data_IF_602648695213
#
_entry.id   IF_602648695213
#
_cell.length_a   1.000
_cell.length_b   1.000
_cell.length_c   1.000
_cell.angle_alpha   90.00
_cell.angle_beta   90.00
_cell.angle_gamma   90.00
#
_symmetry.space_group_name_H-M   'P 1'
#
loop_
_entity.id
_entity.type
_entity.pdbx_description
1 polymer ?
#
# COMPACT_ATOMS: atom_id res chain seq x y z
N UNK A 1 30.88 -8.81 3.88
CA UNK A 1 30.01 -9.49 4.51
C UNK A 1 29.51 -8.36 5.72
N UNK A 2 28.07 -7.77 5.39
CA UNK A 2 27.49 -7.10 6.44
C UNK A 2 26.11 -7.50 7.08
N UNK A 3 26.13 -8.61 7.91
CA UNK A 3 24.90 -9.09 7.70
C UNK A 3 23.88 -7.85 9.37
N UNK A 4 22.71 -8.30 9.09
CA UNK A 4 21.91 -7.41 9.37
C UNK A 4 20.71 -7.98 9.78
N UNK A 5 19.56 -8.25 10.45
CA UNK A 5 18.47 -9.09 10.98
C UNK A 5 17.24 -7.91 10.56
N UNK A 6 16.16 -8.96 10.59
CA UNK A 6 14.95 -8.30 9.92
C UNK A 6 13.88 -8.98 10.52
N UNK A 7 12.38 -8.49 10.49
CA UNK A 7 11.48 -9.64 11.23
C UNK A 7 10.65 -9.19 10.05
N UNK A 8 10.48 -10.31 9.55
CA UNK A 8 9.55 -10.82 8.35
C UNK A 8 8.25 -10.89 8.36
N UNK A 9 7.90 -10.97 7.27
CA UNK A 9 6.27 -11.32 7.52
C UNK A 9 5.65 -12.55 6.70
N UNK A 10 5.27 -13.73 6.48
CA UNK A 10 4.51 -14.73 5.56
C UNK A 10 3.06 -14.33 5.96
N UNK A 11 2.33 -14.77 5.42
CA UNK A 11 1.19 -14.18 4.69
C UNK A 11 0.31 -15.65 3.98
N UNK A 12 -0.29 -17.06 4.72
CA UNK A 12 -0.72 -17.76 3.80
C UNK A 12 -1.83 -17.27 3.27
N UNK A 13 -1.98 -17.33 2.15
CA UNK A 13 -3.44 -16.97 1.20
C UNK A 13 -4.39 -18.04 1.49
N UNK A 14 -4.24 -19.11 0.88
CA UNK A 14 -5.09 -20.59 1.18
C UNK A 14 -5.99 -20.50 2.42
N UNK A 15 -5.25 -19.86 3.37
CA UNK A 15 -6.08 -19.17 5.19
C UNK A 15 -6.33 -18.17 5.25
N UNK A 16 -6.40 -17.23 4.01
CA UNK A 16 -7.04 -15.57 4.32
C UNK A 16 -8.65 -16.00 4.13
N UNK A 17 -9.81 -15.23 5.06
CA UNK A 17 -10.85 -15.43 4.79
C UNK A 17 -11.34 -14.03 4.88
N UNK A 18 -10.61 -12.98 4.30
CA UNK A 18 -11.09 -11.26 3.67
C UNK A 18 -11.66 -10.50 5.06
N UNK A 19 -11.68 -11.10 6.27
CA UNK A 19 -12.65 -10.24 7.12
C UNK A 19 -12.10 -8.90 7.43
N UNK A 20 -10.95 -8.46 7.21
CA UNK A 20 -10.63 -7.01 7.34
C UNK A 20 -10.11 -6.98 8.55
N UNK A 21 -10.48 -7.73 9.52
CA UNK A 21 -9.95 -7.42 11.10
C UNK A 21 -8.41 -6.56 11.34
N UNK A 22 -7.61 -6.89 10.19
CA UNK A 22 -5.96 -6.64 10.45
C UNK A 22 -6.06 -5.08 9.50
N UNK A 23 -7.05 -4.83 8.96
CA UNK A 23 -7.23 -3.37 8.31
C UNK A 23 -7.71 -2.57 9.62
N UNK A 24 -8.66 -3.21 10.10
CA UNK A 24 -9.68 -2.19 11.27
C UNK A 24 -8.62 -1.92 13.01
N UNK A 25 -8.42 -2.29 12.99
CA UNK A 25 -7.06 -2.82 14.51
C UNK A 25 -5.73 -1.88 14.03
N UNK A 26 -5.47 -1.98 12.71
CA UNK A 26 -4.64 -1.00 12.36
C UNK A 26 -4.77 0.24 12.36
N UNK A 27 -5.95 0.55 11.50
CA UNK A 27 -6.65 1.94 11.57
C UNK A 27 -6.40 2.61 12.67
N UNK A 28 -7.54 1.78 13.64
CA UNK A 28 -7.87 2.33 14.85
C UNK A 28 -6.70 2.87 15.58
N UNK A 29 -5.64 2.27 15.66
CA UNK A 29 -4.10 2.23 16.34
C UNK A 29 -3.52 3.70 16.12
N UNK A 30 -3.31 3.34 14.62
CA UNK A 30 -2.21 4.10 14.00
C UNK A 30 -3.24 5.53 12.96
N UNK A 31 -4.42 5.33 12.58
CA UNK A 31 -5.16 6.08 11.02
C UNK A 31 -5.99 6.66 11.20
N UNK A 32 -6.84 6.26 12.41
CA UNK A 32 -8.20 7.41 12.98
C UNK A 32 -7.78 8.62 12.79
N UNK A 33 -6.60 9.06 12.47
CA UNK A 33 -6.43 11.18 12.79
C UNK A 33 -7.07 11.48 11.57
N UNK A 34 -7.53 12.96 11.67
CA UNK A 34 -7.99 13.94 10.45
C UNK A 34 -6.24 14.03 9.57
N UNK A 35 -6.46 13.90 8.33
CA UNK A 35 -5.36 13.88 7.73
C UNK A 35 -5.13 12.42 7.40
N UNK A 36 -5.26 11.62 8.11
CA UNK A 36 -5.09 9.93 7.97
C UNK A 36 -6.44 9.07 7.53
N UNK A 37 -7.65 9.44 7.80
CA UNK A 37 -9.11 8.72 7.80
C UNK A 37 -9.13 8.30 6.32
N UNK A 38 -8.28 8.50 5.24
CA UNK A 38 -8.49 7.83 3.99
C UNK A 38 -7.01 7.11 4.07
N UNK A 39 -6.30 6.33 4.36
CA UNK A 39 -4.87 5.84 4.64
C UNK A 39 -4.88 4.42 5.66
N UNK A 40 -5.35 3.43 4.41
CA UNK A 40 -4.88 2.00 5.26
C UNK A 40 -3.76 1.48 5.20
N UNK A 41 -3.00 1.67 5.94
CA UNK A 41 -1.18 1.34 6.57
C UNK A 41 -1.42 -0.26 6.34
N UNK A 42 -2.61 -1.10 6.70
CA UNK A 42 -3.09 -2.19 6.27
C UNK A 42 -3.97 -2.22 5.59
N UNK A 43 -4.78 -2.75 4.51
CA UNK A 43 -5.44 -3.09 3.55
C UNK A 43 -5.72 -4.30 2.99
N UNK A 44 -7.30 -4.98 2.32
CA UNK A 44 -7.32 -6.09 1.91
C UNK A 44 -7.89 -6.16 0.75
N UNK A 45 -7.74 -6.51 -0.49
CA UNK A 45 -8.30 -6.26 -1.49
C UNK A 45 -8.97 -7.77 -1.87
N UNK A 46 -10.11 -7.83 -2.34
CA UNK A 46 -9.92 -9.01 -3.57
C UNK A 46 -9.79 -9.10 -4.63
N UNK A 47 -9.12 -9.77 -5.40
CA UNK A 47 -8.57 -10.33 -7.19
C UNK A 47 -9.53 -11.13 -7.14
N UNK A 48 -9.94 -10.98 -8.49
CA UNK A 48 -8.82 -9.87 -10.05
C UNK A 48 -10.00 -8.69 -9.19
N UNK A 49 -9.16 -7.48 -9.19
CA UNK A 49 -9.17 -6.10 -8.79
C UNK A 49 -8.46 -5.35 -9.27
N UNK A 50 -8.63 -3.62 -9.59
CA UNK A 50 -7.88 -3.02 -9.01
C UNK A 50 -6.90 -2.25 -8.19
N UNK A 51 -7.94 -2.77 -6.73
CA UNK A 51 -6.74 -2.35 -5.86
C UNK A 51 -7.09 -1.10 -5.08
N UNK A 52 -6.38 -1.04 -4.53
CA UNK A 52 -6.14 0.25 -3.68
C UNK A 52 -4.53 0.83 -3.28
N UNK A 53 -4.56 2.03 -3.34
CA UNK A 53 -5.29 2.98 -4.57
C UNK A 53 -5.59 2.32 -6.35
N UNK A 54 -6.71 2.38 -6.50
CA UNK A 54 -6.77 2.14 -7.81
C UNK A 54 -5.76 2.37 -8.80
N UNK A 55 -5.41 0.72 -9.26
CA UNK A 55 -4.82 0.29 -10.35
C UNK A 55 -3.49 0.63 -9.79
N UNK A 56 -2.86 0.24 -8.04
CA UNK A 56 -1.95 0.43 -7.88
C UNK A 56 -0.32 -0.32 -8.57
N UNK A 57 -0.63 -1.23 -8.71
CA UNK A 57 -0.14 -2.38 -9.28
C UNK A 57 0.89 -2.31 -10.86
N UNK A 58 0.04 -0.59 -11.55
CA UNK A 58 0.15 -0.58 -13.16
C UNK A 58 1.62 0.21 -12.99
N UNK A 59 2.43 0.00 -13.16
CA UNK A 59 4.37 0.67 -12.63
C UNK A 59 4.56 1.49 -14.21
N UNK A 60 3.53 1.18 -15.23
CA UNK A 60 3.78 1.96 -16.40
C UNK A 60 2.97 3.58 -15.88
N UNK A 61 1.89 3.40 -15.81
CA UNK A 61 1.20 4.35 -15.07
C UNK A 61 1.83 5.21 -14.04
N UNK A 62 2.62 4.66 -12.91
CA UNK A 62 2.61 5.02 -11.52
C UNK A 62 4.41 5.13 -11.17
N UNK A 63 4.96 4.97 -12.45
CA UNK A 63 6.17 4.89 -12.15
C UNK A 63 7.59 4.72 -11.06
N UNK A 64 6.36 3.74 -9.62
CA UNK A 64 6.91 2.97 -8.53
C UNK A 64 8.24 1.83 -9.27
N UNK A 65 9.16 1.99 -7.55
CA UNK A 65 10.06 0.19 -8.09
C UNK A 65 11.34 1.40 -8.65
N UNK A 66 12.38 0.30 -8.93
CA UNK A 66 13.12 0.75 -10.01
C UNK A 66 13.20 -0.24 -11.03
N UNK A 67 14.02 0.63 -11.67
CA UNK A 67 14.57 -0.19 -13.31
C UNK A 67 16.08 -0.08 -13.76
N UNK A 68 16.63 -1.48 -14.28
CA UNK A 68 17.59 -1.63 -14.41
C UNK A 68 17.86 -1.26 -15.94
N UNK A 69 19.28 -0.52 -15.95
CA UNK A 69 19.79 0.43 -16.95
C UNK A 69 20.69 -0.87 -17.48
N UNK A 70 20.90 -0.87 -18.91
CA UNK A 70 21.53 -1.48 -19.92
C UNK A 70 23.14 -1.77 -19.48
N UNK A 71 23.67 -1.20 -18.64
CA UNK A 71 24.73 -0.98 -18.14
C UNK A 71 24.92 -1.64 -16.70
N UNK A 72 23.96 -2.38 -16.68
CA UNK A 72 23.73 -3.43 -15.44
C UNK A 72 23.18 -2.74 -13.95
N UNK A 73 23.49 -1.08 -14.04
CA UNK A 73 22.70 -0.71 -12.37
C UNK A 73 21.37 -0.26 -12.24
N UNK A 74 20.89 0.07 -11.24
CA UNK A 74 19.87 0.04 -10.72
C UNK A 74 19.42 2.06 -10.61
N UNK A 75 18.24 2.35 -11.41
CA UNK A 75 17.56 3.83 -10.91
C UNK A 75 16.44 3.61 -10.14
N UNK A 76 15.56 4.44 -9.63
CA UNK A 76 14.39 4.75 -9.32
C UNK A 76 13.34 4.78 -10.89
N UNK A 77 12.76 4.05 -11.26
CA UNK A 77 11.67 4.05 -12.52
C UNK A 77 11.41 5.84 -12.56
N UNK A 78 11.03 6.19 -11.52
CA UNK A 78 10.34 7.82 -11.12
C UNK A 78 11.46 8.44 -12.39
N UNK A 79 12.78 8.54 -11.71
CA UNK A 79 13.98 8.62 -12.77
C UNK A 79 15.18 8.74 -12.00
N UNK A 80 16.36 9.39 -12.78
CA UNK A 80 17.61 9.63 -11.65
C UNK A 80 17.61 10.70 -10.85
N UNK A 81 18.19 10.52 -9.80
CA UNK A 81 18.52 12.02 -8.84
C UNK A 81 17.85 13.48 -8.52
N UNK A 82 18.32 13.51 -10.70
CA UNK A 82 18.12 15.16 -10.80
C UNK A 82 16.42 15.00 -11.46
N UNK A 83 16.22 14.19 -12.34
CA UNK A 83 14.94 14.17 -12.75
C UNK A 83 13.73 13.64 -11.95
N UNK A 84 14.50 12.97 -10.46
CA UNK A 84 13.50 12.97 -9.50
C UNK A 84 12.91 14.66 -8.90
N UNK A 85 14.62 15.69 -8.54
CA UNK A 85 14.13 16.61 -8.34
C UNK A 85 13.46 17.73 -9.10
N UNK A 86 13.37 17.31 -10.37
CA UNK A 86 13.03 18.64 -11.55
C UNK A 86 11.26 18.02 -10.98
N UNK A 87 11.13 17.21 -10.38
CA UNK A 87 9.57 16.91 -10.62
C UNK A 87 8.91 17.22 -9.19
N UNK A 88 9.82 17.87 -8.02
CA UNK A 88 9.20 18.71 -6.48
C UNK A 88 8.22 19.92 -7.31
N UNK A 89 8.00 20.70 -8.12
CA UNK A 89 7.09 21.78 -8.15
C UNK A 89 5.71 20.97 -8.48
N UNK A 90 5.59 19.91 -9.51
CA UNK A 90 4.60 19.27 -9.99
C UNK A 90 4.96 17.93 -10.40
N UNK A 91 4.56 16.81 -9.30
CA UNK A 91 4.58 15.68 -9.75
C UNK A 91 3.97 14.92 -10.69
N UNK A 92 4.13 14.72 -11.60
CA UNK A 92 2.92 14.39 -12.76
C UNK A 92 2.28 12.75 -12.15
N UNK A 93 2.79 11.89 -11.09
CA UNK A 93 2.67 10.49 -11.01
C UNK A 93 2.50 10.24 -9.76
N UNK A 94 2.02 10.88 -8.65
CA UNK A 94 1.86 11.07 -7.91
C UNK A 94 0.19 10.15 -7.84
N UNK A 95 -0.35 9.13 -7.11
CA UNK A 95 -1.70 9.77 -6.96
C UNK A 95 -2.39 10.99 -6.71
N UNK A 96 -2.72 11.40 -7.79
CA UNK A 96 -2.48 13.13 -7.13
C UNK A 96 -4.02 13.62 -6.74
N UNK A 97 -5.00 12.89 -7.04
CA UNK A 97 -6.26 12.95 -6.50
C UNK A 97 -6.79 12.33 -5.00
N UNK A 98 -7.24 12.28 -4.11
CA UNK A 98 -7.94 11.85 -3.51
C UNK A 98 -8.93 10.67 -3.79
N UNK A 99 -9.48 10.92 -4.95
CA UNK A 99 -10.31 9.99 -6.09
C UNK A 99 -9.79 8.77 -6.47
N UNK A 100 -8.52 8.97 -6.70
CA UNK A 100 -7.16 7.28 -6.49
C UNK A 100 -7.46 6.77 -5.52
N UNK A 101 -7.72 6.89 -4.26
CA UNK A 101 -8.06 6.40 -3.11
C UNK A 101 -9.71 6.37 -2.98
N UNK A 102 -10.36 7.47 -2.03
CA UNK A 102 -11.25 7.57 -2.06
C UNK A 102 -11.63 8.99 -1.17
N UNK A 103 -12.63 9.39 -1.34
CA UNK A 103 -13.27 10.85 -0.65
C UNK A 103 -13.58 10.39 0.47
N UNK A 104 -12.70 10.41 2.24
CA UNK A 104 -13.24 10.00 3.30
C UNK A 104 -14.57 10.97 3.79
N UNK A 105 -15.27 9.88 4.02
CA UNK A 105 -16.67 10.43 4.28
C UNK A 105 -16.99 10.02 5.58
N UNK A 106 -18.12 10.51 6.37
CA UNK A 106 -18.98 10.58 7.52
C UNK A 106 -20.10 10.44 7.15
N UNK A 107 -21.58 10.49 8.27
CA UNK A 107 -22.91 10.70 8.47
C UNK A 107 -23.48 11.74 9.37
N UNK A 108 -24.46 12.15 8.60
CA UNK A 108 -25.35 13.65 9.60
C UNK A 108 -25.88 12.52 10.68
N UNK A 109 -25.24 11.86 11.35
CA UNK A 109 -26.14 11.03 12.69
C UNK A 109 -26.77 11.95 13.51
N UNK A 110 -26.65 13.05 13.77
CA UNK A 110 -27.36 14.10 14.78
C UNK A 110 -28.38 14.22 14.30
N UNK A 111 -28.83 14.60 12.55
CA UNK A 111 -29.83 14.69 12.05
C UNK A 111 -30.75 13.74 12.82
N UNK A 112 -31.17 12.43 13.07
CA UNK A 112 -31.59 11.51 13.53
C UNK A 112 -32.25 11.88 14.62
N UNK A 113 -31.56 12.50 15.28
CA UNK A 113 -31.48 12.88 17.24
C UNK A 113 -32.47 13.96 16.80
N UNK A 114 -32.36 15.07 16.23
CA UNK A 114 -32.10 16.74 16.35
C UNK A 114 -33.47 17.13 15.40
N UNK A 115 -34.00 16.09 14.24
CA UNK A 115 -34.60 16.89 13.66
C UNK A 115 -36.06 16.65 14.24
N UNK A 116 -37.04 18.18 14.07
CA UNK A 116 -38.47 18.41 14.32
C UNK A 116 -39.35 17.16 13.56
N UNK A 117 -40.28 17.53 13.69
CA UNK A 117 -41.60 16.24 13.61
C UNK A 117 -41.88 17.34 12.48
N UNK A 118 -42.04 15.82 11.31
CA UNK A 118 -42.18 16.27 9.65
C UNK A 118 -42.82 14.95 9.13
N UNK A 119 -43.39 15.01 7.89
CA UNK A 119 -43.48 14.69 6.91
C UNK A 119 -43.18 13.35 6.62
N UNK A 120 -41.87 13.43 6.38
CA UNK A 120 -40.88 12.43 6.22
C UNK A 120 -39.93 11.63 7.30
N UNK A 121 -39.57 10.48 6.89
CA UNK A 121 -38.53 10.01 8.60
C UNK A 121 -37.23 10.63 7.88
N UNK A 122 -36.51 10.98 8.69
CA UNK A 122 -34.92 11.78 8.78
C UNK A 122 -34.00 10.45 8.41
N UNK A 123 -33.12 10.83 7.59
CA UNK A 123 -31.84 10.14 7.46
C UNK A 123 -30.52 10.87 7.25
N UNK A 124 -29.93 9.86 7.91
CA UNK A 124 -28.11 10.13 7.99
C UNK A 124 -27.85 10.62 6.38
N UNK A 125 -27.30 11.45 5.97
CA UNK A 125 -26.66 11.61 4.64
C UNK A 125 -25.13 11.78 4.76
N UNK A 126 -24.34 11.13 3.90
CA UNK A 126 -23.49 11.04 3.57
C UNK A 126 -22.84 12.89 4.08
N UNK A 127 -21.93 12.75 4.29
CA UNK A 127 -20.45 14.11 4.39
C UNK A 127 -19.12 14.02 4.28
N UNK A 128 -18.91 14.96 3.61
CA UNK A 128 -17.06 14.31 3.11
C UNK A 128 -16.30 14.86 4.63
N UNK A 129 -15.43 14.30 4.51
CA UNK A 129 -14.65 14.59 5.68
C UNK A 129 -12.97 15.16 5.27
N UNK A 130 -13.44 15.86 3.88
CA UNK A 130 -12.33 16.96 3.52
C UNK A 130 -12.95 18.17 3.16
N UNK A 131 -14.05 18.39 2.94
CA UNK A 131 -14.35 19.82 2.84
C UNK A 131 -15.99 20.16 3.51
N UNK A 132 -16.40 18.78 4.49
CA UNK A 132 -17.52 19.09 5.34
C UNK A 132 -18.88 19.19 4.62
N UNK A 133 -18.84 18.99 3.20
CA UNK A 133 -19.97 19.29 2.42
C UNK A 133 -20.88 17.86 2.55
N UNK A 134 -22.10 18.28 2.41
CA UNK A 134 -22.79 16.85 2.09
C UNK A 134 -22.52 16.30 0.57
N UNK A 135 -22.47 14.96 0.65
CA UNK A 135 -22.55 14.41 -0.31
C UNK A 135 -23.49 14.15 -1.13
N UNK A 136 -23.83 14.05 -2.40
CA UNK A 136 -25.23 13.60 -3.09
C UNK A 136 -24.92 12.10 -3.03
N UNK A 137 -23.83 11.51 -3.37
CA UNK A 137 -23.90 9.83 -3.44
C UNK A 137 -21.97 9.46 -3.25
N UNK A 138 -22.13 8.68 -1.86
CA UNK A 138 -20.79 7.82 -2.08
C UNK A 138 -20.30 7.25 -2.91
N UNK A 139 -19.58 7.06 -4.13
CA UNK A 139 -18.82 6.81 -5.58
C UNK A 139 -18.09 5.57 -5.36
N UNK A 140 -17.08 5.66 -4.47
CA UNK A 140 -16.36 4.84 -4.36
C UNK A 140 -15.67 4.40 -2.42
N UNK A 141 -14.96 3.97 -2.31
CA UNK A 141 -14.01 3.21 -0.74
C UNK A 141 -12.95 2.81 -1.18
N UNK A 142 -12.36 2.26 -0.01
CA UNK A 142 -10.87 1.51 0.30
C UNK A 142 -11.31 0.23 -0.21
N UNK A 143 -12.62 -0.47 0.01
CA UNK A 143 -12.93 -1.87 -0.59
C UNK A 143 -14.13 -1.93 -1.91
N UNK A 144 -14.27 -1.17 -2.55
CA UNK A 144 -15.17 -1.05 -3.31
C UNK A 144 -15.40 -2.25 -4.15
N UNK A 145 -14.75 -3.46 -4.50
CA UNK A 145 -14.38 -4.10 -5.16
C UNK A 145 -14.22 -5.70 -4.69
N UNK A 146 -15.02 -5.30 -3.20
CA UNK A 146 -15.13 -6.22 -2.23
C UNK A 146 -15.87 -7.57 -2.91
N UNK A 147 -15.78 -8.59 -2.96
CA UNK A 147 -16.46 -10.07 -3.16
C UNK A 147 -17.10 -10.27 -4.47
N UNK A 148 -16.19 -9.62 -5.45
CA UNK A 148 -16.10 -8.87 -6.96
C UNK A 148 -16.83 -8.20 -7.35
N UNK A 149 -17.36 -7.05 -6.01
CA UNK A 149 -18.28 -6.22 -6.24
C UNK A 149 -17.52 -5.45 -8.05
N UNK A 150 -18.87 -5.34 -8.82
CA UNK A 150 -18.90 -4.38 -10.19
C UNK A 150 -18.31 -5.86 -11.29
N UNK A 151 -18.77 -5.27 -12.17
CA UNK A 151 -18.44 -5.85 -13.93
C UNK A 151 -17.29 -6.65 -14.13
N UNK A 152 -17.18 -8.03 -14.49
CA UNK A 152 -16.12 -8.53 -14.43
C UNK A 152 -15.16 -7.65 -15.84
N UNK A 153 -15.78 -7.16 -16.50
CA UNK A 153 -14.99 -6.46 -17.92
C UNK A 153 -13.91 -4.96 -16.69
N UNK A 154 -14.87 -4.85 -15.72
CA UNK A 154 -13.97 -3.60 -14.73
C UNK A 154 -12.96 -4.34 -14.31
N UNK A 155 -13.41 -5.11 -13.38
CA UNK A 155 -12.05 -5.77 -12.94
C UNK A 155 -11.06 -6.90 -12.90
N UNK A 156 -11.12 -7.24 -14.90
CA UNK A 156 -10.64 -8.01 -15.44
C UNK A 156 -9.51 -6.67 -15.90
N UNK A 157 -9.19 -5.78 -15.67
CA UNK A 157 -8.35 -4.21 -15.52
C UNK A 157 -7.22 -4.78 -14.59
N UNK A 158 -7.69 -5.30 -13.50
CA UNK A 158 -6.70 -6.28 -13.09
C UNK A 158 -4.91 -6.77 -13.85
N UNK A 159 -3.88 -5.86 -13.51
CA UNK A 159 -2.99 -6.00 -13.95
C UNK A 159 -2.33 -7.05 -14.31
N UNK A 160 -2.48 -8.56 -12.95
CA UNK A 160 -2.27 -9.53 -13.30
C UNK A 160 -2.86 -10.45 -14.08
N UNK A 161 -4.22 -10.15 -14.96
CA UNK A 161 -4.58 -10.71 -16.27
C UNK A 161 -3.99 -10.49 -17.83
N UNK A 162 -2.94 -9.31 -17.48
CA UNK A 162 -1.90 -8.92 -18.62
C UNK A 162 -1.81 -9.88 -19.70
N UNK A 163 -1.26 -10.90 -19.24
CA UNK A 163 -0.85 -11.65 -19.70
C UNK A 163 -1.86 -13.44 -20.13
N UNK A 164 -2.89 -13.26 -19.80
CA UNK A 164 -3.62 -14.04 -19.47
C UNK A 164 -5.04 -13.82 -20.45
N UNK A 165 -5.57 -14.95 -20.96
CA UNK A 165 -7.08 -15.46 -21.54
C UNK A 165 -8.01 -15.19 -20.67
N UNK A 166 -8.55 -14.09 -20.56
CA UNK A 166 -9.43 -14.15 -19.31
C UNK A 166 -10.97 -13.94 -19.98
N UNK A 167 -11.34 -14.13 -20.51
CA UNK A 167 -12.86 -14.22 -21.28
C UNK A 167 -13.25 -15.84 -20.31
N UNK A 168 -12.78 -16.58 -20.20
CA UNK A 168 -13.85 -17.76 -19.46
C UNK A 168 -14.22 -17.46 -18.02
N UNK A 169 -13.24 -16.89 -17.19
CA UNK A 169 -13.67 -16.14 -16.23
C UNK A 169 -14.57 -15.36 -16.08
N UNK A 170 -15.08 -14.81 -16.62
CA UNK A 170 -16.19 -14.14 -16.52
C UNK A 170 -17.52 -14.58 -16.87
N UNK A 171 -16.99 -15.93 -16.63
CA UNK A 171 -18.56 -16.98 -17.08
C UNK A 171 -18.98 -17.54 -15.93
N UNK A 172 -19.97 -17.80 -15.26
CA UNK A 172 -20.45 -17.89 -13.84
C UNK A 172 -19.84 -19.12 -13.07
N UNK A 173 -19.45 -20.12 -13.96
CA UNK A 173 -19.41 -21.55 -13.59
C UNK A 173 -17.23 -21.32 -13.12
N UNK A 174 -16.82 -20.37 -14.62
CA UNK A 174 -15.81 -20.05 -13.86
C UNK A 174 -14.90 -19.13 -12.74
N UNK A 175 -16.14 -18.71 -11.95
CA UNK A 175 -15.92 -17.28 -11.28
C UNK A 175 -14.83 -17.88 -10.12
N UNK A 176 -13.93 -16.97 -9.97
CA UNK A 176 -12.91 -17.11 -8.92
C UNK A 176 -12.74 -15.94 -7.93
N UNK A 177 -12.15 -15.94 -6.78
CA UNK A 177 -11.74 -14.60 -6.23
C UNK A 177 -11.15 -15.75 -4.93
N UNK A 178 -9.62 -14.18 -4.36
CA UNK A 178 -9.17 -14.66 -3.65
C UNK A 178 -8.84 -13.64 -2.93
N UNK A 179 -8.26 -13.58 -1.47
CA UNK A 179 -8.00 -12.34 -1.12
C UNK A 179 -6.56 -11.56 -0.94
N UNK A 180 -6.18 -10.62 -1.00
CA UNK A 180 -4.67 -10.06 -0.92
C UNK A 180 -4.44 -9.35 0.51
N UNK A 181 -4.42 -9.55 1.07
CA UNK A 181 -3.90 -8.72 2.78
C UNK A 181 -2.74 -7.72 1.98
N UNK A 182 -2.80 -6.92 2.33
CA UNK A 182 -1.47 -6.06 2.11
C UNK A 182 -0.62 -5.20 2.76
N UNK A 183 0.54 -4.88 3.44
CA UNK A 183 1.19 -3.65 4.11
C UNK A 183 2.23 -3.06 3.59
N UNK A 184 3.01 -2.47 4.24
CA UNK A 184 4.32 -1.89 3.65
C UNK A 184 5.16 -3.42 3.75
N UNK A 185 6.01 -3.51 3.28
CA UNK A 185 6.62 -4.59 3.07
C UNK A 185 7.95 -4.48 3.33
N UNK A 186 8.49 -3.38 3.90
CA UNK A 186 9.53 -2.88 4.42
C UNK A 186 10.98 -3.65 3.87
N UNK A 187 11.36 -3.01 2.82
CA UNK A 187 12.09 -3.57 1.65
C UNK A 187 13.62 -3.28 2.12
N UNK A 188 14.51 -4.31 1.77
CA UNK A 188 16.14 -4.48 1.93
C UNK A 188 16.39 -3.54 0.66
N UNK A 189 15.88 -3.48 -0.39
CA UNK A 189 16.08 -2.18 -1.23
C UNK A 189 14.91 -1.19 -1.37
N UNK A 190 14.84 -0.33 -0.56
CA UNK A 190 13.32 0.28 -0.36
C UNK A 190 13.51 1.68 -1.72
N UNK A 191 12.77 1.78 -2.47
CA UNK A 191 12.76 3.01 -3.91
C UNK A 191 12.36 3.93 -2.93
N UNK A 192 11.70 4.33 -1.69
CA UNK A 192 10.96 5.27 -1.11
C UNK A 192 11.92 5.93 -0.41
N UNK A 193 13.30 5.36 -0.20
CA UNK A 193 14.41 5.82 0.75
C UNK A 193 14.83 6.57 -0.41
N UNK A 194 15.17 5.81 -1.63
CA UNK A 194 15.77 6.45 -2.84
C UNK A 194 15.24 7.48 -3.37
N UNK A 195 13.63 7.55 -3.64
CA UNK A 195 13.26 8.99 -3.61
C UNK A 195 13.14 10.19 -2.93
N UNK A 196 13.32 10.07 -1.67
CA UNK A 196 12.83 10.45 -1.12
C UNK A 196 14.28 12.48 -0.79
N UNK A 197 13.65 13.32 -1.30
CA UNK A 197 14.74 14.47 -1.45
C UNK A 197 15.67 14.52 -0.04
N UNK A 198 15.06 15.16 1.02
CA UNK A 198 15.35 15.44 2.11
C UNK A 198 16.28 14.46 2.86
N UNK A 199 16.65 13.20 2.73
CA UNK A 199 16.25 12.18 2.93
C UNK A 199 15.61 11.64 4.69
N UNK A 200 14.44 11.96 4.72
CA UNK A 200 13.88 11.85 5.55
C UNK A 200 13.39 10.55 6.20
N UNK A 201 13.34 9.51 4.92
CA UNK A 201 12.97 7.60 4.71
C UNK A 201 14.36 7.03 5.33
N UNK A 202 14.65 5.95 6.23
CA UNK A 202 15.67 5.63 6.69
C UNK A 202 15.20 4.16 7.33
N UNK A 203 16.06 3.28 6.85
CA UNK A 203 15.85 1.49 7.23
C UNK A 203 16.73 1.54 8.90
N UNK A 204 16.01 0.94 9.90
CA UNK A 204 16.77 0.83 10.92
C UNK A 204 17.38 -0.13 10.83
N UNK A 205 18.72 -0.11 11.73
CA UNK A 205 19.86 -0.90 11.09
C UNK A 205 19.35 -2.35 12.06
N UNK A 206 18.96 -2.00 13.13
CA UNK A 206 18.69 -3.69 14.32
C UNK A 206 17.48 -4.23 13.97
N UNK A 207 16.57 -3.65 13.19
CA UNK A 207 15.22 -4.66 12.84
C UNK A 207 14.67 -4.55 11.36
N UNK A 208 15.36 -4.17 10.75
CA UNK A 208 14.92 -3.34 9.03
C UNK A 208 13.80 -2.98 9.03
N UNK A 209 13.26 -2.11 9.84
CA UNK A 209 11.99 -1.56 9.78
C UNK A 209 12.31 -0.28 9.16
N UNK A 210 11.46 0.51 7.72
CA UNK A 210 11.46 1.42 6.97
C UNK A 210 10.61 2.13 7.89
N UNK A 211 11.07 3.45 8.46
CA UNK A 211 10.32 4.14 9.07
C UNK A 211 10.51 5.93 8.07
N UNK A 212 9.28 7.07 7.97
CA UNK A 212 9.42 8.24 7.77
C UNK A 212 10.06 9.06 8.99
N UNK A 213 11.19 9.56 9.35
CA UNK A 213 10.69 10.66 10.08
C UNK A 213 10.16 12.11 9.76
N UNK A 214 9.19 12.13 11.26
CA UNK A 214 8.19 13.23 10.69
C UNK A 214 8.80 14.54 10.86
N UNK A 215 9.96 14.81 11.46
CA UNK A 215 10.80 16.06 12.27
C UNK A 215 11.43 16.63 11.02
N UNK A 216 11.77 15.31 10.02
CA UNK A 216 12.41 15.86 8.91
C UNK A 216 12.02 15.92 7.55
N UNK A 217 10.55 15.15 7.60
CA UNK A 217 9.69 15.48 6.59
C UNK A 217 9.66 16.59 6.07
N UNK A 218 9.77 16.95 4.63
CA UNK A 218 9.58 18.23 4.23
C UNK A 218 8.32 18.32 3.47
N UNK A 219 7.28 17.17 3.34
CA UNK A 219 6.02 16.93 2.33
C UNK A 219 6.42 16.91 0.90
N UNK A 220 7.74 16.50 0.66
CA UNK A 220 7.75 16.43 -0.76
C UNK A 220 7.22 15.49 -1.55
N UNK A 221 6.25 14.47 -1.26
CA UNK A 221 5.22 13.58 -2.14
C UNK A 221 6.09 12.55 -2.63
N UNK A 222 7.36 12.65 -3.46
CA UNK A 222 8.30 11.72 -4.17
C UNK A 222 8.12 10.41 -4.03
N UNK A 223 8.16 10.20 -2.27
CA UNK A 223 8.09 8.57 -1.80
C UNK A 223 7.21 8.14 -2.13
N UNK A 224 5.57 8.53 -2.35
CA UNK A 224 4.13 7.88 -2.49
C UNK A 224 4.96 7.58 -3.78
N UNK A 225 4.90 7.94 -5.17
CA UNK A 225 4.90 7.57 -6.66
C UNK A 225 6.51 6.39 -6.61
N UNK A 226 7.06 6.92 -5.69
CA UNK A 226 8.29 5.89 -5.85
C UNK A 226 8.14 4.56 -4.96
N UNK A 227 7.13 3.85 -4.57
CA UNK A 227 6.80 3.14 -3.79
C UNK A 227 6.20 2.35 -4.47
N UNK A 228 6.42 1.25 -5.60
CA UNK A 228 5.88 0.74 -5.86
C UNK A 228 4.07 0.11 -5.70
N UNK A 229 4.15 -0.47 -4.73
CA UNK A 229 3.07 -1.01 -3.61
C UNK A 229 1.97 0.25 -3.14
N UNK A 230 2.33 1.50 -3.40
CA UNK A 230 1.84 2.50 -3.06
C UNK A 230 1.11 2.36 -1.23
N UNK A 231 2.24 2.24 -0.65
CA UNK A 231 2.08 2.02 0.95
C UNK A 231 2.68 2.89 1.26
N UNK A 232 2.62 4.23 1.15
CA UNK A 232 3.25 5.79 1.70
C UNK A 232 2.36 6.65 1.39
N UNK A 233 0.75 6.99 2.68
CA UNK A 233 0.39 8.26 2.38
C UNK A 233 0.48 9.44 2.49
N UNK A 234 0.09 10.25 2.05
CA UNK A 234 -0.14 11.95 2.68
C UNK A 234 -1.13 12.13 3.82
N UNK A 235 -0.38 12.43 4.73
CA UNK A 235 -0.86 12.87 5.35
C UNK A 235 -1.44 14.48 5.46
N UNK A 236 -2.71 14.67 4.53
CA UNK A 236 -2.98 15.87 3.71
C UNK A 236 -3.59 17.61 4.84
N UNK A 237 -3.64 16.75 6.24
CA UNK A 237 -3.80 17.74 7.63
C UNK A 237 -2.54 18.37 7.75
N UNK A 238 -1.59 17.47 8.13
CA UNK A 238 0.10 17.78 8.65
C UNK A 238 1.27 17.98 7.66
N UNK A 239 0.61 17.93 6.16
CA UNK A 239 1.38 18.16 5.26
C UNK A 239 3.11 17.06 4.81
N UNK A 240 2.49 15.91 5.71
CA UNK A 240 4.01 15.33 5.88
C UNK A 240 3.18 13.80 5.53
N UNK A 241 3.92 12.48 4.66
CA UNK A 241 3.86 11.75 4.60
C UNK A 241 4.10 10.62 5.56
N UNK A 242 3.16 9.81 5.77
CA UNK A 242 3.52 8.42 7.17
C UNK A 242 3.17 7.24 6.24
N UNK A 243 3.31 6.41 6.60
CA UNK A 243 3.23 4.85 6.75
C UNK A 243 3.73 3.68 7.54
N UNK A 244 3.07 2.52 7.28
CA UNK A 244 3.33 1.40 8.50
C UNK A 244 4.44 1.63 8.24
N UNK A 245 4.55 1.39 10.45
CA UNK A 245 5.42 1.39 10.84
C UNK A 245 6.06 -0.23 11.78
N UNK A 246 5.17 -0.83 11.08
CA UNK A 246 5.42 -2.25 11.44
C UNK A 246 5.20 -2.39 12.72
N UNK A 247 4.50 -1.64 13.41
CA UNK A 247 3.95 -1.49 14.87
C UNK A 247 5.66 -1.49 15.75
N UNK A 248 6.70 -0.79 15.28
CA UNK A 248 8.36 -0.44 15.97
C UNK A 248 7.61 -0.91 17.86
N UNK A 249 6.74 0.19 18.41
CA UNK A 249 6.67 -0.37 19.73
C UNK A 249 6.38 -1.04 20.22
N UNK A 250 5.92 -1.94 19.34
CA UNK A 250 5.74 -3.47 20.30
C UNK A 250 6.75 -4.66 19.45
N UNK A 251 7.18 -4.43 18.47
CA UNK A 251 8.40 -4.97 18.03
C UNK A 251 9.45 -4.86 18.61
N UNK A 252 9.93 -3.54 19.31
CA UNK A 252 10.96 -3.72 20.18
C UNK A 252 11.02 -4.16 21.49
N UNK A 253 9.83 -4.92 21.91
CA UNK A 253 9.24 -5.13 23.21
C UNK A 253 8.98 -6.98 22.66
N UNK A 254 9.49 -7.12 21.67
CA UNK A 254 9.24 -8.90 21.19
C UNK A 254 7.43 -8.90 21.15
N UNK A 255 6.73 -7.85 20.77
CA UNK A 255 5.14 -8.04 20.92
C UNK A 255 5.27 -8.36 19.05
N UNK A 256 4.30 -9.15 18.92
CA UNK A 256 3.79 -9.37 16.97
C UNK A 256 3.11 -7.78 16.71
N UNK A 257 2.69 -7.55 15.95
CA UNK A 257 2.31 -6.83 14.81
C UNK A 257 0.97 -6.94 15.66
N UNK A 258 0.44 -5.52 15.57
CA UNK A 258 -0.80 -5.66 15.91
C UNK A 258 -2.01 -6.25 14.54
N UNK A 259 -1.48 -6.14 13.17
CA UNK A 259 -2.10 -6.81 12.47
C UNK A 259 -2.11 -8.46 12.14
N UNK A 260 -0.93 -8.95 12.78
CA UNK A 260 -0.47 -10.39 13.45
C UNK A 260 -1.09 -10.90 13.76
N UNK A 261 -1.27 -9.92 15.35
CA UNK A 261 -1.82 -10.30 16.97
C UNK A 261 -3.24 -11.12 16.14
N UNK A 262 -3.84 -9.79 15.78
CA UNK A 262 -5.56 -9.72 15.80
C UNK A 262 -5.80 -10.65 14.32
N UNK A 263 -4.88 -10.98 13.92
CA UNK A 263 -4.97 -11.58 12.46
C UNK A 263 -6.20 -12.91 12.63
N UNK A 264 -7.54 -13.10 12.46
CA UNK A 264 -9.13 -14.15 12.62
C UNK A 264 -8.28 -15.03 12.10
N UNK A 265 -7.90 -14.91 11.12
CA UNK A 265 -7.95 -16.54 10.05
C UNK A 265 -6.57 -16.82 10.47
N UNK A 266 -5.70 -16.41 10.99
CA UNK A 266 -4.32 -17.24 11.78
C UNK A 266 -3.55 -17.24 10.20
N UNK A 267 -2.98 -16.21 9.46
CA UNK A 267 -2.31 -16.52 8.52
C UNK A 267 -1.01 -15.93 8.23
N UNK A 268 -0.78 -14.81 9.32
CA UNK A 268 0.13 -13.82 9.53
C UNK A 268 1.35 -14.69 10.53
N UNK A 269 2.64 -15.05 9.57
CA UNK A 269 3.73 -15.82 10.35
C UNK A 269 5.10 -14.14 10.50
N UNK A 270 5.55 -13.79 12.02
CA UNK A 270 6.72 -13.35 12.17
C UNK A 270 7.68 -13.72 12.41
N UNK A 271 9.13 -13.75 11.76
CA UNK A 271 10.24 -14.68 11.72
C UNK A 271 11.49 -13.25 11.54
N UNK A 272 12.48 -13.81 12.22
CA UNK A 272 13.86 -13.30 11.86
C UNK A 272 14.29 -13.82 10.92
N UNK A 273 14.62 -12.63 9.94
CA UNK A 273 15.61 -13.41 8.77
C UNK A 273 17.17 -12.52 8.67
N UNK A 274 17.77 -12.95 8.67
CA UNK A 274 19.02 -12.49 8.61
C UNK A 274 20.09 -12.42 7.01
N UNK A 275 19.84 -10.94 6.66
CA UNK A 275 20.63 -10.61 5.62
C UNK A 275 22.13 -9.79 5.45
N UNK A 276 22.70 -10.08 4.56
CA UNK A 276 23.55 -9.82 3.76
C UNK A 276 23.75 -8.56 2.94
N UNK A 277 24.03 -7.20 4.21
CA UNK A 277 23.63 -5.76 3.52
C UNK A 277 24.32 -5.85 1.91
N UNK A 278 25.69 -5.91 2.19
CA UNK A 278 26.78 -6.19 1.22
C UNK A 278 26.03 -6.28 -0.17
N UNK A 279 25.16 -7.24 0.10
CA UNK A 279 25.09 -8.49 -1.31
C UNK A 279 23.44 -7.58 -1.77
N UNK A 280 22.64 -6.98 -1.07
CA UNK A 280 21.60 -5.99 -2.05
C UNK A 280 21.52 -5.27 -3.26
N UNK A 281 22.67 -4.49 -3.69
CA UNK A 281 22.90 -4.35 -5.04
C UNK A 281 22.88 -5.10 -5.55
N UNK A 282 23.73 -6.40 -5.85
CA UNK A 282 24.03 -7.44 -6.52
C UNK A 282 22.45 -7.92 -6.53
N UNK A 283 21.91 -8.88 -5.69
CA UNK A 283 21.02 -9.26 -5.72
C UNK A 283 19.86 -8.55 -6.19
N UNK A 284 19.81 -7.03 -6.46
CA UNK A 284 18.49 -6.00 -6.58
C UNK A 284 18.85 -5.63 -8.07
N UNK A 285 20.07 -6.01 -9.06
CA UNK A 285 20.60 -5.42 -10.25
C UNK A 285 20.63 -7.10 -10.67
N UNK A 286 20.13 -8.10 -10.88
CA UNK A 286 19.84 -9.45 -11.26
C UNK A 286 19.13 -8.74 -13.03
N UNK A 287 19.95 -9.69 -13.92
CA UNK A 287 19.20 -9.29 -15.10
C UNK A 287 17.96 -9.53 -15.55
N UNK A 288 17.91 -10.92 -15.21
CA UNK A 288 16.62 -11.26 -15.36
C UNK A 288 15.30 -10.95 -14.22
N UNK A 289 14.41 -10.97 -14.27
CA UNK A 289 13.36 -10.37 -13.17
C UNK A 289 13.17 -11.30 -12.57
N UNK A 290 12.51 -12.69 -13.25
CA UNK A 290 12.62 -13.83 -12.55
C UNK A 290 12.91 -14.70 -11.51
N UNK A 291 14.67 -13.90 -11.71
CA UNK A 291 15.47 -14.63 -10.64
C UNK A 291 15.62 -13.58 -9.12
N UNK A 292 14.55 -12.69 -9.00
CA UNK A 292 14.94 -11.66 -8.29
C UNK A 292 14.37 -12.47 -6.86
N UNK A 293 13.59 -13.52 -7.23
CA UNK A 293 12.64 -14.64 -5.98
C UNK A 293 14.27 -15.33 -5.65
N UNK A 294 14.66 -15.81 -6.67
CA UNK A 294 15.90 -17.06 -6.40
C UNK A 294 17.48 -16.11 -5.77
N UNK A 295 17.63 -15.32 -6.20
CA UNK A 295 18.61 -14.39 -5.65
C UNK A 295 18.49 -13.98 -4.42
N UNK A 296 17.32 -13.66 -4.17
CA UNK A 296 17.09 -12.91 -3.31
C UNK A 296 16.41 -14.03 -1.88
N UNK A 297 16.95 -14.86 -1.99
CA UNK A 297 17.14 -16.15 -0.83
C UNK A 297 15.47 -16.26 -0.21
N UNK A 298 14.31 -16.68 -1.01
CA UNK A 298 13.30 -16.60 -0.26
C UNK A 298 12.52 -15.43 0.36
N UNK A 299 12.73 -14.67 0.61
CA UNK A 299 13.12 -13.60 2.62
C UNK A 299 13.04 -11.99 1.91
N UNK A 300 13.41 -11.49 1.06
CA UNK A 300 12.97 -10.23 1.04
C UNK A 300 11.82 -9.60 -0.61
N UNK A 301 11.16 -8.78 -0.46
CA UNK A 301 10.57 -7.96 -1.35
C UNK A 301 11.19 -7.21 -1.65
N UNK A 302 12.42 -7.52 -2.56
CA UNK A 302 13.39 -6.47 -3.34
C UNK A 302 11.82 -5.68 -4.21
N UNK A 303 12.39 -4.46 -3.50
CA UNK A 303 11.36 -3.48 -4.05
C UNK A 303 10.98 -3.20 -5.32
N UNK A 304 11.58 -4.35 -6.73
CA UNK A 304 11.46 -3.95 -7.66
C UNK A 304 9.64 -4.11 -8.31
N UNK A 305 9.26 -3.72 -9.12
CA UNK A 305 7.96 -3.76 -9.64
C UNK A 305 6.95 -4.66 -10.54
N UNK A 306 8.31 -5.77 -9.58
CA UNK A 306 7.47 -7.02 -10.18
C UNK A 306 6.57 -8.05 -9.01
N UNK A 307 5.31 -7.57 -9.14
CA UNK A 307 4.73 -9.21 -8.68
C UNK A 307 5.30 -10.34 -9.37
N UNK A 308 5.51 -11.35 -8.23
CA UNK A 308 6.14 -12.63 -8.77
C UNK A 308 4.46 -13.03 -9.41
N UNK A 309 4.59 -13.60 -10.33
CA UNK A 309 3.20 -14.09 -11.09
C UNK A 309 2.74 -15.36 -9.94
N UNK A 310 1.39 -15.35 -9.19
CA UNK A 310 1.11 -16.38 -8.42
C UNK A 310 0.71 -17.43 -9.75
#
# INVERSE_FOLDING_TARGET
MKIRSQVGMVLNLDKCIGCHTCSVTCNNVWTGREGMEYAWFNNVETKPGIGYPKNWEDQEEWQGGWVRDVNGKIRPRLGSKMGVITKIFANPVVPQQIDDYYEPFTFDYEHLHSTPEGKHIPTARPRSLIDGKRMDKVIWGPNWEELLGGEFEKRARDRNFEAMQKEMYGQFENTFMMYLPRLCEHCLNPSCVATCPSGAIYKREEDGIVLIDQDKCRGWRLCISGCPYKKIYFNWKSGKSEKCIFCYPRIESGQPTVCSETCVGRIRYLGVLLYDADRIEEASSTEREVDLYRVGSLTAAACHGLQLPL
#
